data_IF_886753654614
#
_entry.id   IF_886753654614
#
_cell.length_a   1.000
_cell.length_b   1.000
_cell.length_c   1.000
_cell.angle_alpha   90.00
_cell.angle_beta   90.00
_cell.angle_gamma   90.00
#
_symmetry.space_group_name_H-M   'P 1'
#
loop_
_entity.id
_entity.type
_entity.pdbx_description
1 polymer ?
#
# COMPACT_ATOMS: atom_id res chain seq x y z
N UNK A 1 -19.75 -3.77 -11.65
CA UNK A 1 -19.34 -3.18 -9.81
C UNK A 1 -17.80 -4.25 -9.98
N UNK A 2 -16.73 -3.35 -9.72
CA UNK A 2 -15.47 -4.55 -9.64
C UNK A 2 -15.44 -5.55 -8.34
N UNK A 3 -15.77 -6.63 -8.82
CA UNK A 3 -15.83 -7.67 -7.86
C UNK A 3 -14.61 -7.95 -7.13
N UNK A 4 -14.46 -7.16 -6.53
CA UNK A 4 -13.50 -7.92 -5.52
C UNK A 4 -14.29 -8.93 -3.90
N UNK A 5 -13.33 -9.76 -4.08
CA UNK A 5 -14.37 -10.73 -2.99
C UNK A 5 -14.09 -9.41 -1.69
N UNK A 6 -14.68 -10.04 -0.41
CA UNK A 6 -15.23 -9.34 0.95
C UNK A 6 -13.30 -9.51 1.17
N UNK A 7 -12.75 -10.37 1.47
CA UNK A 7 -11.49 -10.88 1.73
C UNK A 7 -10.41 -9.76 0.67
N UNK A 8 -9.91 -9.64 -0.03
CA UNK A 8 -9.78 -8.37 -1.07
C UNK A 8 -9.94 -7.09 -0.45
N UNK A 9 -11.08 -6.77 -0.42
CA UNK A 9 -11.46 -5.63 0.06
C UNK A 9 -11.15 -5.57 1.77
N UNK A 10 -11.14 -6.49 2.43
CA UNK A 10 -10.69 -6.29 3.72
C UNK A 10 -9.10 -6.25 3.98
N UNK A 11 -8.36 -6.65 2.89
CA UNK A 11 -7.10 -6.75 2.79
C UNK A 11 -6.83 -5.27 2.42
N UNK A 12 -7.28 -4.80 1.40
CA UNK A 12 -7.20 -3.15 0.91
C UNK A 12 -7.40 -2.13 1.72
N UNK A 13 -8.53 -2.29 2.77
CA UNK A 13 -8.96 -1.79 3.92
C UNK A 13 -7.39 -1.28 5.04
N UNK A 14 -6.95 -2.59 5.06
CA UNK A 14 -5.58 -2.90 5.90
C UNK A 14 -4.58 -2.44 5.72
N UNK A 15 -4.35 -2.74 4.18
CA UNK A 15 -2.81 -2.03 3.97
C UNK A 15 -2.94 -0.38 3.68
N UNK A 16 -4.34 0.33 3.32
CA UNK A 16 -4.57 1.55 3.12
C UNK A 16 -4.06 2.17 3.97
N UNK A 17 -4.82 1.25 5.46
CA UNK A 17 -5.05 1.91 7.14
C UNK A 17 -3.34 2.43 7.13
N UNK A 18 -2.55 0.88 7.27
CA UNK A 18 -1.25 1.08 7.61
C UNK A 18 -0.39 2.33 6.82
N UNK A 19 -0.28 2.18 5.34
CA UNK A 19 -0.16 3.17 4.81
C UNK A 19 -0.44 4.58 5.49
N UNK A 20 -1.55 4.63 5.45
CA UNK A 20 -1.48 6.39 6.40
C UNK A 20 -1.17 6.74 7.28
N UNK A 21 -0.94 5.31 8.33
CA UNK A 21 -0.30 5.75 9.57
C UNK A 21 1.13 5.62 9.57
N UNK A 22 1.88 5.10 8.45
CA UNK A 22 3.26 5.39 8.21
C UNK A 22 3.78 6.32 7.93
N UNK A 23 2.62 6.88 7.02
CA UNK A 23 2.95 8.26 6.39
C UNK A 23 2.75 9.71 7.56
N UNK A 24 2.11 9.34 8.52
CA UNK A 24 1.68 10.04 9.09
C UNK A 24 3.03 9.83 10.12
N UNK A 25 3.61 9.03 10.40
CA UNK A 25 4.75 8.96 11.32
C UNK A 25 5.94 9.66 10.57
N UNK A 26 5.85 9.55 9.32
CA UNK A 26 6.91 9.82 8.50
C UNK A 26 7.12 11.50 7.91
N UNK A 27 5.60 11.96 8.09
CA UNK A 27 5.52 13.32 8.34
C UNK A 27 5.72 14.22 9.95
N UNK A 28 5.51 13.59 10.76
CA UNK A 28 5.90 13.79 11.93
C UNK A 28 7.61 14.16 12.29
N UNK A 29 8.41 12.99 11.73
CA UNK A 29 9.82 13.23 11.47
C UNK A 29 10.24 14.25 10.45
N UNK A 30 9.29 14.82 9.77
CA UNK A 30 9.61 16.10 8.62
C UNK A 30 9.09 17.39 9.36
N UNK A 31 8.44 16.89 9.93
CA UNK A 31 7.98 18.20 11.02
C UNK A 31 9.09 19.17 12.82
N UNK A 32 9.73 17.90 13.24
CA UNK A 32 10.54 18.13 13.86
C UNK A 32 11.87 19.07 12.95
N UNK A 33 11.83 20.59 13.75
CA UNK A 33 12.65 21.95 12.91
C UNK A 33 14.08 21.23 12.51
N UNK A 34 14.11 21.12 11.41
CA UNK A 34 15.70 21.66 10.41
C UNK A 34 16.31 22.15 11.26
N UNK A 35 16.98 21.40 12.69
CA UNK A 35 18.32 22.27 13.24
C UNK A 35 19.13 21.10 14.10
N UNK A 36 19.22 19.94 14.38
CA UNK A 36 19.54 18.74 14.93
C UNK A 36 19.42 17.57 14.03
N UNK A 37 20.55 17.10 12.99
CA UNK A 37 20.31 15.70 12.50
C UNK A 37 20.16 14.69 13.35
N UNK A 38 19.07 13.83 13.42
CA UNK A 38 18.37 12.93 13.91
C UNK A 38 19.58 11.87 14.34
N UNK A 39 19.64 11.19 15.40
CA UNK A 39 20.27 10.05 15.92
C UNK A 39 20.23 9.31 14.80
N UNK A 40 21.53 8.59 14.64
CA UNK A 40 21.16 7.54 13.52
C UNK A 40 20.46 6.39 13.68
N UNK A 41 20.05 6.08 15.14
CA UNK A 41 18.70 5.14 15.49
C UNK A 41 17.39 6.04 14.58
N UNK A 42 17.37 6.83 14.63
CA UNK A 42 16.06 7.79 14.09
C UNK A 42 16.11 7.45 12.63
N UNK A 43 17.40 7.74 12.12
CA UNK A 43 17.48 7.74 10.88
C UNK A 43 17.09 6.09 10.23
N UNK A 44 17.71 5.08 10.77
CA UNK A 44 17.42 3.76 10.81
C UNK A 44 15.82 3.57 11.05
N UNK A 45 14.72 4.06 11.85
CA UNK A 45 13.76 3.71 11.91
C UNK A 45 13.03 4.38 10.82
N UNK A 46 13.59 5.37 10.52
CA UNK A 46 12.64 6.43 9.51
C UNK A 46 13.23 5.37 8.14
N UNK A 47 14.49 4.81 7.47
CA UNK A 47 14.71 4.27 6.73
C UNK A 47 13.81 2.70 6.65
N UNK A 48 13.23 2.56 8.05
CA UNK A 48 12.43 0.93 7.91
C UNK A 48 11.24 1.53 7.66
N UNK A 49 10.83 2.56 7.98
CA UNK A 49 9.31 2.91 7.81
C UNK A 49 8.76 3.37 6.47
N UNK A 50 10.16 4.25 5.71
CA UNK A 50 10.02 3.86 4.31
C UNK A 50 9.99 2.92 3.27
N UNK A 51 11.03 2.32 3.80
CA UNK A 51 10.70 0.96 3.31
C UNK A 51 9.83 -0.32 3.51
N UNK A 52 9.46 -0.24 4.71
CA UNK A 52 8.01 -0.59 4.69
C UNK A 52 6.58 -0.30 4.06
N UNK A 53 6.51 1.40 3.62
CA UNK A 53 5.87 1.96 2.89
C UNK A 53 5.97 1.54 1.68
N UNK A 54 6.57 1.57 0.70
CA UNK A 54 6.91 1.09 -0.21
C UNK A 54 6.73 -0.58 -0.69
N UNK A 55 6.91 -1.11 0.77
CA UNK A 55 6.59 -3.15 0.15
C UNK A 55 5.19 -2.72 0.44
N UNK A 56 4.67 -1.69 1.50
CA UNK A 56 2.42 -2.20 1.85
C UNK A 56 1.67 -1.35 -0.04
N UNK A 57 2.81 -0.47 -0.01
CA UNK A 57 2.13 -0.29 -1.30
C UNK A 57 2.16 -0.81 -2.66
N UNK A 58 3.37 -1.57 -3.23
CA UNK A 58 3.44 -2.29 -3.95
C UNK A 58 2.43 -3.84 -3.54
N UNK A 59 2.00 -4.25 -2.58
CA UNK A 59 1.22 -5.34 -2.37
C UNK A 59 -0.38 -4.45 -2.55
N UNK A 60 -0.46 -3.95 -2.22
CA UNK A 60 -1.69 -2.67 -2.39
C UNK A 60 -1.98 -2.76 -4.20
N UNK A 61 -1.44 -1.95 -4.67
CA UNK A 61 -1.19 -1.90 -6.22
C UNK A 61 -1.68 -3.26 -7.01
N UNK A 62 -0.33 -4.47 -6.51
CA UNK A 62 -0.73 -5.44 -6.72
C UNK A 62 -2.04 -6.46 -6.77
N UNK A 63 -2.62 -5.97 -5.70
CA UNK A 63 -4.02 -6.35 -5.44
C UNK A 63 -4.97 -5.69 -5.95
N UNK A 64 -4.76 -4.38 -6.60
CA UNK A 64 -5.65 -3.57 -7.41
C UNK A 64 -5.62 -4.23 -8.91
N UNK A 65 -4.65 -4.38 -9.46
CA UNK A 65 -3.82 -5.00 -10.77
C UNK A 65 -4.59 -5.94 -11.34
N UNK A 66 -4.25 -7.50 -9.96
CA UNK A 66 -5.10 -8.60 -10.53
C UNK A 66 -6.50 -8.74 -10.15
N UNK A 67 -7.26 -7.81 -10.09
CA UNK A 67 -8.77 -7.63 -10.51
C UNK A 67 -9.05 -7.13 -12.10
N UNK A 68 -8.03 -6.10 -12.02
CA UNK A 68 -8.21 -6.02 -13.51
C UNK A 68 -7.83 -6.66 -14.53
N UNK A 69 -7.15 -7.91 -14.33
CA UNK A 69 -6.95 -8.71 -15.36
C UNK A 69 -7.73 -9.83 -15.17
N UNK A 70 -8.50 -9.95 -13.76
CA UNK A 70 -9.33 -11.06 -13.79
C UNK A 70 -10.85 -11.05 -14.22
N UNK A 71 -10.94 -9.41 -14.54
CA UNK A 71 -12.11 -9.26 -15.21
C UNK A 71 -12.50 -9.32 -16.70
N UNK A 72 -11.13 -9.55 -17.56
CA UNK A 72 -10.71 -9.45 -18.63
C UNK A 72 -11.22 -10.99 -19.21
N UNK A 73 -10.72 -12.09 -18.11
CA UNK A 73 -10.97 -13.75 -18.77
C UNK A 73 -12.20 -14.45 -18.86
N UNK A 74 -13.30 -13.45 -17.61
CA UNK A 74 -14.48 -13.80 -17.57
C UNK A 74 -15.42 -13.61 -18.87
N UNK A 75 -14.76 -12.82 -19.46
CA UNK A 75 -15.89 -12.31 -20.62
C UNK A 75 -15.44 -13.11 -21.85
N UNK A 76 -14.42 -13.87 -21.98
CA UNK A 76 -13.83 -14.59 -23.44
C UNK A 76 -14.74 -16.00 -23.08
N UNK A 77 -14.80 -16.53 -22.36
CA UNK A 77 -15.44 -17.60 -21.89
C UNK A 77 -16.86 -18.07 -21.98
N UNK A 78 -18.07 -16.88 -22.16
CA UNK A 78 -19.11 -16.86 -22.89
C UNK A 78 -19.53 -16.42 -24.27
N UNK A 79 -18.29 -16.71 -24.79
CA UNK A 79 -18.68 -16.27 -26.67
C UNK A 79 -18.36 -17.59 -27.55
N UNK A 80 -18.05 -18.79 -26.83
CA UNK A 80 -17.09 -19.90 -27.73
C UNK A 80 -18.55 -20.90 -27.53
N UNK A 81 -19.83 -20.65 -28.36
CA UNK A 81 -20.47 -21.37 -28.30
C UNK A 81 -20.26 -22.25 -29.83
#
# INVERSE_FOLDING_TARGET
MTDFSEEKWQRIKFLAARLQAIKNLLDSFNQEDNNQPFTEEVQNIKTQLEAEFETNLDELLKLIDDNKNNNNHARNETNNH
#
